data_IF_919430195082
#
_entry.id   IF_919430195082
#
_cell.length_a   1.000
_cell.length_b   1.000
_cell.length_c   1.000
_cell.angle_alpha   90.00
_cell.angle_beta   90.00
_cell.angle_gamma   90.00
#
_symmetry.space_group_name_H-M   'P 1'
#
loop_
_entity.id
_entity.type
_entity.pdbx_description
1 polymer ?
#
# COMPACT_ATOMS: atom_id res chain seq x y z
N UNK A 1 -26.37 -8.29 -14.79
CA UNK A 1 -24.83 -8.36 -14.20
C UNK A 1 -24.17 -9.87 -13.73
N UNK A 2 -23.94 -10.69 -14.47
CA UNK A 2 -23.33 -12.00 -13.67
C UNK A 2 -22.34 -12.24 -12.94
N UNK A 3 -22.59 -13.11 -12.52
CA UNK A 3 -21.29 -12.79 -10.77
C UNK A 3 -19.98 -12.63 -11.24
N UNK A 4 -19.56 -13.02 -12.10
CA UNK A 4 -18.33 -12.63 -12.86
C UNK A 4 -17.77 -11.29 -12.85
N UNK A 5 -18.71 -10.60 -13.65
CA UNK A 5 -19.09 -9.14 -13.70
C UNK A 5 -19.18 -8.19 -12.22
N UNK A 6 -20.02 -8.75 -11.79
CA UNK A 6 -19.66 -8.84 -10.33
C UNK A 6 -18.65 -8.30 -9.33
N UNK A 7 -17.64 -9.46 -9.47
CA UNK A 7 -16.25 -9.71 -8.79
C UNK A 7 -15.35 -8.92 -9.40
N UNK A 8 -15.39 -8.70 -10.91
CA UNK A 8 -14.28 -7.86 -11.77
C UNK A 8 -14.81 -6.59 -11.85
N UNK A 9 -15.90 -6.28 -11.47
CA UNK A 9 -15.97 -4.53 -10.72
C UNK A 9 -16.07 -4.29 -9.51
N UNK A 10 -15.69 -5.07 -8.50
CA UNK A 10 -15.02 -4.90 -6.99
C UNK A 10 -13.62 -5.36 -6.80
N UNK A 11 -12.60 -6.33 -7.50
CA UNK A 11 -11.37 -5.95 -7.74
C UNK A 11 -10.67 -4.55 -8.77
N UNK A 12 -11.59 -4.07 -9.92
CA UNK A 12 -11.06 -2.61 -10.64
C UNK A 12 -11.14 -1.85 -9.28
N UNK A 13 -12.48 -2.09 -8.62
CA UNK A 13 -12.72 -0.48 -7.63
C UNK A 13 -11.25 -0.75 -6.41
N UNK A 14 -11.20 -1.70 -5.89
CA UNK A 14 -9.93 -2.14 -5.07
C UNK A 14 -8.66 -1.58 -5.58
N UNK A 15 -8.33 -1.81 -6.77
CA UNK A 15 -7.36 -1.78 -7.18
C UNK A 15 -7.16 -0.01 -7.29
N UNK A 16 -8.60 0.22 -7.70
CA UNK A 16 -7.94 2.11 -7.76
C UNK A 16 -8.31 2.80 -6.61
N UNK A 17 -8.45 2.09 -5.43
CA UNK A 17 -8.59 2.59 -4.11
C UNK A 17 -7.25 2.22 -3.43
N UNK A 18 -6.51 1.30 -3.96
CA UNK A 18 -5.37 1.21 -3.78
C UNK A 18 -4.08 1.90 -4.38
N UNK A 19 -4.37 2.15 -5.59
CA UNK A 19 -3.59 3.32 -6.49
C UNK A 19 -3.54 4.61 -5.64
N UNK A 20 -4.95 4.91 -5.36
CA UNK A 20 -5.40 6.46 -4.95
C UNK A 20 -4.26 6.34 -3.53
N UNK A 21 -4.58 5.56 -2.28
CA UNK A 21 -3.51 5.40 -1.46
C UNK A 21 -2.31 5.72 -1.54
N UNK A 22 -1.73 4.87 -2.65
CA UNK A 22 -0.31 5.25 -2.82
C UNK A 22 -0.10 6.24 -3.66
N UNK A 23 -0.43 6.66 -4.43
CA UNK A 23 -0.35 7.95 -4.58
C UNK A 23 -0.25 9.45 -3.87
N UNK A 24 -1.09 9.29 -3.18
CA UNK A 24 -1.32 10.03 -2.12
C UNK A 24 -0.16 10.48 -0.84
N UNK A 25 0.81 9.56 -1.02
CA UNK A 25 2.09 9.61 -0.55
C UNK A 25 2.00 10.40 1.10
N UNK A 26 1.40 10.36 1.89
CA UNK A 26 1.03 10.63 3.63
C UNK A 26 0.51 9.45 4.43
N UNK A 27 1.47 9.87 4.94
CA UNK A 27 0.94 8.90 6.95
C UNK A 27 -0.85 8.89 7.14
N UNK A 28 -1.30 9.88 6.67
CA UNK A 28 -2.87 9.85 6.80
C UNK A 28 -3.63 8.54 5.69
N UNK A 29 -3.05 8.57 4.74
CA UNK A 29 -3.36 7.54 3.49
C UNK A 29 -3.14 6.46 4.22
N UNK A 30 -1.70 6.29 4.45
CA UNK A 30 -1.21 5.17 4.95
C UNK A 30 -2.03 4.15 6.01
N UNK A 31 -2.79 5.02 7.17
CA UNK A 31 -3.61 4.42 8.15
C UNK A 31 -4.75 4.16 8.02
N UNK A 32 -5.48 5.46 6.65
CA UNK A 32 -6.97 5.19 6.13
C UNK A 32 -6.83 4.04 5.67
N UNK A 33 -5.75 4.15 4.60
CA UNK A 33 -6.34 3.09 3.72
C UNK A 33 -5.50 1.61 4.11
N UNK A 34 -4.33 1.26 4.82
CA UNK A 34 -3.32 0.21 4.59
C UNK A 34 -4.21 -0.13 6.66
N UNK A 35 -4.58 0.57 7.29
CA UNK A 35 -4.82 0.30 8.55
C UNK A 35 -3.41 0.48 9.65
N UNK A 36 -2.80 0.72 8.75
CA UNK A 36 -1.72 1.31 9.70
C UNK A 36 -1.49 1.48 10.80
N UNK A 37 -1.01 1.58 11.85
CA UNK A 37 -0.54 2.23 13.08
C UNK A 37 0.70 2.83 13.13
N UNK A 38 0.13 3.87 14.06
CA UNK A 38 1.45 4.80 13.87
C UNK A 38 2.78 4.11 14.61
N UNK A 39 2.77 2.81 14.96
CA UNK A 39 3.54 2.17 15.24
C UNK A 39 4.96 1.94 13.88
N UNK A 40 3.64 1.56 13.06
CA UNK A 40 3.74 0.92 11.22
C UNK A 40 4.29 2.14 10.96
N UNK A 41 4.08 3.31 10.59
CA UNK A 41 4.63 4.85 10.04
C UNK A 41 5.81 4.99 11.06
N UNK A 42 5.98 4.82 11.92
CA UNK A 42 7.06 4.90 12.50
C UNK A 42 8.08 4.48 12.11
N UNK A 43 8.03 3.20 11.85
CA UNK A 43 8.96 2.18 11.20
C UNK A 43 9.38 2.50 9.87
N UNK A 44 8.12 2.49 9.15
CA UNK A 44 8.43 2.99 7.57
C UNK A 44 9.47 4.05 7.52
N UNK A 45 8.81 5.42 8.31
CA UNK A 45 10.05 6.51 8.02
C UNK A 45 11.59 5.86 8.29
N UNK A 46 11.60 5.37 9.39
CA UNK A 46 12.95 4.81 10.34
C UNK A 46 13.31 4.61 8.91
N UNK A 47 13.10 3.56 8.47
CA UNK A 47 13.09 2.86 6.99
C UNK A 47 13.65 3.01 5.97
N UNK A 48 12.91 4.74 5.81
CA UNK A 48 12.86 5.32 4.66
C UNK A 48 14.17 6.16 4.94
N UNK A 49 14.82 6.51 5.57
CA UNK A 49 15.77 7.41 6.21
C UNK A 49 16.84 6.97 6.32
N UNK A 50 17.02 4.88 6.49
CA UNK A 50 17.70 4.53 6.36
C UNK A 50 18.61 4.00 5.04
N UNK A 51 20.12 3.88 4.81
CA UNK A 51 20.15 3.86 3.35
C UNK A 51 20.42 2.74 2.96
N UNK A 52 19.72 2.53 1.35
CA UNK A 52 18.92 1.51 0.90
C UNK A 52 20.32 0.49 0.66
N UNK A 53 20.12 -0.52 1.74
CA UNK A 53 21.36 -1.76 1.26
C UNK A 53 20.80 -2.41 0.35
N UNK A 54 21.94 -2.92 -1.04
CA UNK A 54 21.41 -3.50 -2.10
C UNK A 54 20.98 -4.53 -1.62
N UNK A 55 19.76 -5.06 -2.22
CA UNK A 55 19.31 -6.52 -2.28
C UNK A 55 20.60 -7.60 -2.55
N UNK A 56 21.09 -8.44 -2.12
CA UNK A 56 22.01 -9.04 -2.61
C UNK A 56 20.85 -10.70 -2.72
N UNK A 57 21.20 -11.11 -4.13
CA UNK A 57 20.33 -11.89 -4.09
C UNK A 57 21.36 -13.43 -4.21
N UNK A 58 20.50 -14.14 -3.17
CA UNK A 58 20.77 -15.29 -2.93
C UNK A 58 21.16 -16.36 -4.08
N UNK A 59 22.39 -16.81 -4.69
CA UNK A 59 22.17 -17.93 -5.45
C UNK A 59 21.86 -19.29 -5.33
#
# INVERSE_FOLDING_TARGET
>A
MNRKDRIRHHVDRAMEELDRARAADTPEAAIAHLGLSELHLGRMKALSDEPVTPLQLVD
#
